data_IF_178802490369
#
_entry.id   IF_178802490369
#
_cell.length_a   1.000
_cell.length_b   1.000
_cell.length_c   1.000
_cell.angle_alpha   90.00
_cell.angle_beta   90.00
_cell.angle_gamma   90.00
#
_symmetry.space_group_name_H-M   'P 1'
#
loop_
_entity.id
_entity.type
_entity.pdbx_description
1 polymer ?
#
# COMPACT_ATOMS: atom_id res chain seq x y z
N UNK A 1 -23.27 12.15 14.36
CA UNK A 1 -22.59 10.90 15.30
C UNK A 1 -21.06 10.57 14.83
N UNK A 2 -20.52 10.88 15.50
CA UNK A 2 -19.20 10.30 15.28
C UNK A 2 -18.80 9.21 16.14
N UNK A 3 -19.08 8.14 15.93
CA UNK A 3 -18.74 6.68 16.55
C UNK A 3 -17.18 6.68 16.53
N UNK A 4 -16.43 7.04 17.98
CA UNK A 4 -15.39 6.82 18.56
C UNK A 4 -15.03 5.70 18.66
N UNK A 5 -14.66 5.10 17.72
CA UNK A 5 -14.00 3.20 17.34
C UNK A 5 -12.82 3.31 18.39
N UNK A 6 -13.26 2.48 19.78
CA UNK A 6 -11.58 2.61 20.86
C UNK A 6 -10.56 2.52 19.88
N UNK A 7 -9.09 3.09 20.58
CA UNK A 7 -7.95 3.34 20.63
C UNK A 7 -7.21 1.81 20.09
N UNK A 8 -7.11 1.67 18.98
CA UNK A 8 -6.54 1.01 17.87
C UNK A 8 -5.91 1.92 16.66
N UNK A 9 -4.46 1.99 16.71
CA UNK A 9 -3.60 2.53 16.15
C UNK A 9 -4.39 2.13 14.56
N UNK A 10 -4.87 3.28 13.68
CA UNK A 10 -5.12 3.09 11.84
C UNK A 10 -3.79 2.44 11.57
N UNK A 11 -3.87 1.70 10.71
CA UNK A 11 -2.60 1.15 9.78
C UNK A 11 -2.22 2.76 8.91
N UNK A 12 -0.89 3.00 9.26
CA UNK A 12 -0.38 4.25 8.43
C UNK A 12 0.06 3.82 7.18
N UNK A 13 -0.80 4.40 6.56
CA UNK A 13 -0.82 4.33 4.69
C UNK A 13 0.10 5.46 4.60
N UNK A 14 1.13 4.78 3.82
CA UNK A 14 2.42 6.43 3.05
C UNK A 14 1.87 6.88 1.73
N UNK A 15 1.61 7.82 1.04
CA UNK A 15 1.54 8.27 -0.12
C UNK A 15 2.06 9.04 -1.07
N UNK A 16 3.27 8.92 -1.87
CA UNK A 16 4.29 9.07 -2.66
C UNK A 16 4.01 10.22 -3.40
N UNK A 17 2.75 9.92 -4.17
CA UNK A 17 2.60 10.90 -4.95
C UNK A 17 1.29 11.47 -5.14
N UNK A 18 0.94 12.89 -5.51
CA UNK A 18 -0.67 13.32 -5.34
C UNK A 18 -1.33 12.46 -5.54
N UNK A 19 -2.74 12.54 -4.67
CA UNK A 19 -4.04 12.05 -5.32
C UNK A 19 -5.09 12.79 -5.10
N UNK A 20 -6.22 12.75 -6.06
CA UNK A 20 -7.38 13.54 -5.77
C UNK A 20 -8.08 12.85 -4.41
N UNK A 21 -9.00 14.64 -3.72
CA UNK A 21 -9.57 14.49 -2.70
C UNK A 21 -10.64 13.41 -2.42
N UNK A 22 -10.69 12.79 -3.58
CA UNK A 22 -12.08 11.47 -3.24
C UNK A 22 -11.04 10.57 -3.21
N UNK A 23 -10.05 10.10 -3.62
CA UNK A 23 -9.00 9.22 -3.38
C UNK A 23 -8.67 9.07 -1.66
N UNK A 24 -7.98 10.25 -1.31
CA UNK A 24 -7.51 10.68 -0.27
C UNK A 24 -8.58 10.37 1.02
N UNK A 25 -9.99 10.90 0.88
CA UNK A 25 -11.21 10.85 1.58
C UNK A 25 -11.02 9.09 2.18
N UNK A 26 -11.20 8.34 0.74
CA UNK A 26 -11.49 7.20 1.09
C UNK A 26 -10.44 5.97 1.58
N UNK A 27 -9.37 6.69 1.74
CA UNK A 27 -7.83 6.28 2.49
C UNK A 27 -8.15 6.50 4.05
N UNK A 28 -8.60 7.66 4.52
CA UNK A 28 -9.04 8.25 5.60
C UNK A 28 -10.12 7.96 5.98
N UNK A 29 -11.03 6.84 5.30
CA UNK A 29 -11.79 6.41 6.16
C UNK A 29 -11.07 5.13 7.15
N UNK A 30 -10.42 4.52 6.14
CA UNK A 30 -10.00 3.29 7.08
C UNK A 30 -8.27 3.06 7.25
N UNK A 31 -7.48 4.17 7.29
CA UNK A 31 -6.40 4.20 7.02
C UNK A 31 -5.66 5.53 7.87
N UNK A 32 -4.66 5.73 8.26
CA UNK A 32 -4.01 6.89 8.58
C UNK A 32 -3.03 7.38 7.69
N UNK A 33 -3.60 8.24 7.04
CA UNK A 33 -2.73 8.79 5.71
C UNK A 33 -1.78 9.98 5.62
N UNK A 34 -0.43 9.16 5.30
CA UNK A 34 1.15 10.17 5.56
C UNK A 34 0.60 10.55 3.74
N UNK A 35 0.66 11.63 3.46
CA UNK A 35 1.13 12.42 1.96
C UNK A 35 2.17 13.27 2.30
N UNK A 36 3.44 12.51 1.49
CA UNK A 36 4.72 12.86 0.89
C UNK A 36 4.40 14.30 0.40
N UNK A 37 4.94 15.29 0.94
CA UNK A 37 4.66 16.43 0.23
C UNK A 37 6.32 16.77 -1.10
N UNK A 38 6.76 15.87 -1.31
CA UNK A 38 8.41 16.01 -1.74
C UNK A 38 7.98 16.27 -3.26
N UNK A 39 8.50 17.30 -4.15
CA UNK A 39 8.22 17.47 -5.13
C UNK A 39 9.41 16.47 -5.88
N UNK A 40 10.03 15.59 -6.47
CA UNK A 40 10.93 15.04 -7.10
C UNK A 40 11.00 13.34 -6.85
N UNK A 41 11.75 12.99 -7.76
CA UNK A 41 11.42 11.40 -7.57
C UNK A 41 12.54 11.20 -6.16
N UNK A 42 11.86 10.47 -5.12
CA UNK A 42 12.27 9.88 -3.98
C UNK A 42 13.70 9.22 -4.01
N UNK A 43 14.46 9.43 -3.40
CA UNK A 43 15.83 8.71 -3.48
C UNK A 43 14.95 7.31 -2.31
N UNK A 44 15.63 6.04 -2.73
CA UNK A 44 15.93 5.13 -1.75
C UNK A 44 15.66 4.99 -0.67
N UNK A 45 16.36 5.81 -0.19
CA UNK A 45 16.66 5.89 1.19
C UNK A 45 15.42 7.03 2.07
N UNK A 46 15.09 7.82 1.29
CA UNK A 46 14.18 8.94 1.70
C UNK A 46 13.20 8.02 2.12
N UNK A 47 12.63 7.05 0.77
CA UNK A 47 11.40 6.21 0.87
C UNK A 47 11.53 5.19 2.13
N UNK A 48 12.41 4.55 2.38
CA UNK A 48 12.85 3.79 3.35
C UNK A 48 12.70 4.18 4.65
N UNK A 49 12.65 5.60 4.55
CA UNK A 49 12.88 6.41 6.13
C UNK A 49 11.04 6.58 6.55
N UNK A 50 10.65 6.67 5.75
CA UNK A 50 8.99 7.01 5.18
C UNK A 50 8.33 5.88 5.55
N UNK A 51 8.88 4.54 4.83
CA UNK A 51 7.83 3.48 4.87
C UNK A 51 8.00 2.53 6.57
N UNK A 52 9.16 2.85 7.36
CA UNK A 52 10.00 1.90 8.14
C UNK A 52 8.44 2.24 9.55
N UNK A 53 7.53 3.18 9.52
CA UNK A 53 6.45 2.93 9.93
C UNK A 53 5.31 2.90 9.51
N UNK A 54 5.19 2.93 7.63
CA UNK A 54 4.09 2.37 7.57
C UNK A 54 3.86 0.82 7.14
N UNK A 55 2.42 0.89 7.37
CA UNK A 55 1.44 -0.45 7.28
C UNK A 55 1.24 -0.66 5.84
N UNK A 56 0.98 0.66 5.01
CA UNK A 56 0.78 -0.10 3.30
C UNK A 56 1.55 1.08 2.60
N UNK A 57 1.62 1.32 1.75
CA UNK A 57 2.50 2.53 0.78
C UNK A 57 1.48 2.53 -0.66
N UNK A 58 1.05 3.80 -1.22
CA UNK A 58 0.83 3.88 -2.57
C UNK A 58 1.90 4.71 -3.15
N UNK A 59 3.04 3.94 -4.07
CA UNK A 59 3.85 4.58 -4.22
C UNK A 59 3.96 5.00 -6.20
N UNK A 60 4.71 6.03 -6.90
CA UNK A 60 4.56 6.01 -8.11
C UNK A 60 5.62 5.23 -8.74
N UNK A 61 5.13 5.38 -10.15
CA UNK A 61 6.27 4.48 -11.20
C UNK A 61 7.36 4.69 -10.88
N UNK A 62 8.45 5.54 -10.06
CA UNK A 62 9.58 5.68 -10.04
C UNK A 62 10.45 5.32 -8.62
N UNK A 63 9.62 4.84 -8.02
CA UNK A 63 9.82 4.75 -6.45
C UNK A 63 10.17 2.95 -6.49
N UNK A 64 11.35 2.46 -6.22
CA UNK A 64 12.72 1.46 -5.80
C UNK A 64 11.69 0.48 -4.61
N UNK A 65 11.29 -0.49 -4.81
CA UNK A 65 11.37 -1.84 -3.33
C UNK A 65 12.15 -2.78 -4.05
N UNK A 66 12.81 -2.80 -3.89
CA UNK A 66 14.19 -3.75 -3.51
C UNK A 66 14.19 -4.52 -2.07
N UNK A 67 14.92 -5.86 -2.23
CA UNK A 67 14.27 -6.79 -1.34
C UNK A 67 15.75 -6.50 -0.34
N UNK A 68 16.57 -5.07 -0.26
CA UNK A 68 17.72 -4.77 1.08
C UNK A 68 16.53 -3.65 2.02
N UNK A 69 15.71 -3.07 1.25
CA UNK A 69 14.97 -2.35 1.90
C UNK A 69 13.71 -2.92 2.66
N UNK A 70 13.28 -4.11 1.93
CA UNK A 70 12.06 -4.58 2.85
C UNK A 70 12.54 -5.56 3.73
N UNK A 71 13.78 -5.46 4.46
CA UNK A 71 14.72 -6.32 5.34
C UNK A 71 14.30 -5.34 6.84
N UNK A 72 14.45 -4.07 6.50
CA UNK A 72 13.60 -3.00 7.46
C UNK A 72 12.24 -2.52 7.97
N UNK A 73 11.51 -3.04 6.67
CA UNK A 73 10.20 -2.75 6.79
C UNK A 73 9.43 -3.89 7.43
N UNK A 74 9.37 -4.22 8.83
CA UNK A 74 8.84 -5.22 9.16
C UNK A 74 7.11 -5.22 9.45
N UNK A 75 7.27 -3.27 9.71
CA UNK A 75 5.28 -2.97 9.89
C UNK A 75 4.49 -3.03 8.30
N UNK A 76 5.61 -3.21 7.14
CA UNK A 76 4.90 -2.90 5.68
C UNK A 76 4.35 -4.49 5.32
N UNK A 77 2.72 -4.15 4.98
CA UNK A 77 1.84 -5.41 4.65
C UNK A 77 1.73 -5.30 3.41
N UNK A 78 1.39 -3.97 2.44
CA UNK A 78 1.01 -4.26 1.15
C UNK A 78 1.79 -2.43 0.41
N UNK A 79 1.95 -2.42 -0.57
CA UNK A 79 2.25 -1.57 -1.53
C UNK A 79 1.31 -1.94 -2.87
N UNK A 80 0.84 -0.66 -2.92
CA UNK A 80 0.19 -0.55 -4.32
C UNK A 80 1.02 0.64 -5.05
N UNK A 81 1.45 0.13 -6.48
CA UNK A 81 1.77 1.29 -7.68
C UNK A 81 1.16 2.03 -8.64
N UNK A 82 1.05 3.51 -8.12
CA UNK A 82 0.23 3.96 -9.17
C UNK A 82 0.78 4.30 -10.96
N UNK A 83 0.54 3.05 -11.11
CA UNK A 83 1.69 2.50 -12.88
C UNK A 83 0.60 1.60 -13.43
N UNK A 84 0.85 1.29 -14.52
CA UNK A 84 0.33 -0.03 -15.17
C UNK A 84 1.41 -1.09 -15.52
N UNK A 85 2.85 -0.79 -15.21
CA UNK A 85 3.50 -1.36 -14.95
C UNK A 85 4.65 -1.29 -13.88
N UNK A 86 5.25 -2.30 -13.35
CA UNK A 86 5.92 -2.52 -11.99
C UNK A 86 7.66 -2.65 -11.98
N UNK A 87 8.17 -2.22 -12.81
CA UNK A 87 9.62 -2.60 -13.24
C UNK A 87 10.28 -2.21 -11.94
N UNK A 88 9.93 -1.49 -11.14
CA UNK A 88 11.23 -0.83 -10.25
C UNK A 88 10.63 -1.91 -7.97
N UNK A 89 9.48 -2.55 -8.36
CA UNK A 89 9.29 -3.39 -7.07
C UNK A 89 9.35 -5.27 -7.29
N UNK A 90 10.49 -5.70 -6.44
CA UNK A 90 10.91 -6.96 -6.36
C UNK A 90 9.72 -7.74 -6.20
N UNK A 91 8.62 -8.11 -6.86
CA UNK A 91 7.65 -9.19 -6.56
C UNK A 91 8.39 -10.24 -5.56
N UNK A 92 9.10 -10.95 -5.94
CA UNK A 92 9.81 -12.02 -5.25
C UNK A 92 10.03 -11.78 -3.92
N UNK A 93 10.91 -10.65 -3.67
CA UNK A 93 11.30 -10.44 -2.44
C UNK A 93 10.47 -9.88 -1.32
N UNK A 94 9.16 -9.27 -1.89
CA UNK A 94 8.03 -8.89 -1.72
C UNK A 94 7.13 -10.11 -1.04
N UNK A 95 6.88 -11.05 -2.00
CA UNK A 95 5.97 -12.35 -1.60
C UNK A 95 7.04 -13.02 -0.64
N UNK A 96 8.43 -12.81 -0.53
CA UNK A 96 9.32 -14.00 0.67
C UNK A 96 8.95 -12.91 1.70
N UNK A 97 9.02 -11.78 1.61
CA UNK A 97 8.30 -10.87 3.05
C UNK A 97 7.15 -10.80 3.54
N UNK A 98 6.04 -11.42 2.60
CA UNK A 98 4.73 -11.47 2.93
C UNK A 98 3.75 -10.07 2.60
N UNK A 99 4.92 -9.17 2.04
CA UNK A 99 4.22 -7.82 1.49
C UNK A 99 3.34 -7.93 -0.43
N UNK A 100 2.70 -8.04 0.34
CA UNK A 100 1.42 -7.83 -1.25
C UNK A 100 1.68 -6.58 -2.20
N UNK A 101 2.01 -7.31 -3.38
CA UNK A 101 2.25 -6.03 -4.04
C UNK A 101 1.00 -6.08 -5.46
N UNK A 102 1.07 -4.99 -5.67
CA UNK A 102 -0.16 -4.68 -6.40
C UNK A 102 0.37 -3.45 -7.35
N UNK A 103 -0.60 -3.30 -8.99
CA UNK A 103 -0.14 -1.98 -9.67
C UNK A 103 -1.36 -2.06 -10.32
N UNK A 104 -1.82 -0.51 -10.32
CA UNK A 104 -2.89 0.39 -10.69
C UNK A 104 -2.78 1.63 -11.69
N UNK A 105 -2.94 1.59 -12.55
CA UNK A 105 -3.03 3.19 -13.22
C UNK A 105 -3.93 4.15 -12.46
N UNK A 106 -4.79 3.55 -11.94
CA UNK A 106 -6.35 4.31 -11.46
C UNK A 106 -5.79 4.52 -9.85
N UNK A 107 -5.96 5.81 -9.71
CA UNK A 107 -5.90 6.16 -8.26
C UNK A 107 -7.23 5.59 -7.24
N UNK A 108 -8.13 5.24 -7.74
CA UNK A 108 -9.76 4.97 -6.97
C UNK A 108 -9.68 3.10 -6.93
N UNK A 109 -8.93 2.59 -8.26
CA UNK A 109 -8.66 1.47 -8.09
C UNK A 109 -7.68 1.14 -7.04
N UNK A 110 -6.29 1.93 -7.36
CA UNK A 110 -5.27 1.97 -6.13
C UNK A 110 -5.99 1.79 -4.73
N UNK A 111 -6.72 2.78 -4.53
CA UNK A 111 -7.25 2.50 -3.08
C UNK A 111 -7.81 1.39 -2.71
N UNK A 112 -8.76 0.88 -3.65
CA UNK A 112 -9.40 -0.24 -3.56
C UNK A 112 -8.89 -1.08 -3.50
N UNK A 113 -7.69 -1.70 -3.90
CA UNK A 113 -6.39 -2.54 -3.94
C UNK A 113 -6.02 -2.49 -2.53
N UNK A 114 -5.43 -1.42 -1.50
CA UNK A 114 -4.81 -1.06 -0.52
C UNK A 114 -6.31 -1.86 0.34
N UNK A 115 -7.17 -1.65 0.00
CA UNK A 115 -8.50 -1.31 1.23
C UNK A 115 -8.90 -2.72 1.20
N UNK A 116 -8.23 -3.79 -0.06
CA UNK A 116 -9.19 -5.22 0.07
C UNK A 116 -7.81 -5.61 0.47
N UNK A 117 -6.87 -5.31 0.83
CA UNK A 117 -5.18 -6.26 0.88
C UNK A 117 -5.46 -6.36 2.37
N UNK A 118 -6.12 -5.50 3.26
CA UNK A 118 -6.09 -5.16 4.87
C UNK A 118 -7.64 -6.24 5.40
N UNK A 119 -8.07 -6.67 4.33
CA UNK A 119 -9.50 -7.26 4.59
C UNK A 119 -11.00 -6.28 4.74
N UNK A 120 -10.77 -4.88 4.16
CA UNK A 120 -11.56 -4.07 4.01
C UNK A 120 -12.67 -4.21 3.17
N UNK A 121 -13.48 -3.38 3.13
CA UNK A 121 -14.52 -2.99 1.53
C UNK A 121 -15.07 -4.78 1.03
N UNK A 122 -15.75 -4.12 -0.17
CA UNK A 122 -16.71 -5.10 -0.87
C UNK A 122 -15.18 -6.66 -1.47
N UNK A 123 -14.07 -6.04 -1.47
CA UNK A 123 -13.37 -7.01 -2.00
C UNK A 123 -12.21 -7.59 -1.13
N UNK A 124 -12.43 -7.69 0.43
CA UNK A 124 -11.43 -7.56 1.60
C UNK A 124 -11.05 -9.05 1.15
N UNK A 125 -9.48 -9.27 1.66
CA UNK A 125 -8.92 -10.35 1.57
C UNK A 125 -8.71 -10.90 -0.08
N UNK A 126 -9.06 -10.15 -1.29
CA UNK A 126 -9.02 -10.19 -2.55
C UNK A 126 -8.51 -8.92 -3.02
N UNK A 127 -7.37 -8.64 -2.94
CA UNK A 127 -7.03 -7.13 -4.09
C UNK A 127 -6.99 -7.70 -5.53
N UNK A 128 -7.82 -7.26 -6.68
CA UNK A 128 -8.28 -6.92 -8.00
C UNK A 128 -6.78 -6.94 -8.88
N UNK A 129 -5.92 -6.18 -8.22
CA UNK A 129 -4.65 -6.46 -9.15
C UNK A 129 -3.15 -6.58 -8.26
N UNK A 130 -4.14 -7.87 -7.87
CA UNK A 130 -2.42 -8.39 -6.79
C UNK A 130 -1.39 -9.24 -7.97
N UNK A 131 -0.72 -8.86 -7.91
CA UNK A 131 0.41 -8.94 -8.47
C UNK A 131 1.38 -10.57 -7.95
N UNK A 132 1.47 -10.78 -6.98
CA UNK A 132 1.55 -12.32 -6.01
C UNK A 132 0.84 -12.85 -5.17
N UNK A 133 -0.21 -13.58 -6.06
CA UNK A 133 -1.15 -14.18 -6.18
C UNK A 133 -0.98 -15.32 -4.66
N UNK A 134 0.13 -15.49 -4.42
CA UNK A 134 0.16 -16.74 -3.50
C UNK A 134 0.01 -16.12 -2.19
N UNK A 135 0.05 -14.91 -2.08
CA UNK A 135 -0.40 -14.34 -0.66
C UNK A 135 -1.77 -13.92 -0.68
N UNK A 136 -2.76 -14.42 -1.22
CA UNK A 136 -3.93 -14.29 -1.66
C UNK A 136 -4.61 -15.56 0.20
N UNK A 137 -5.38 -14.85 0.74
CA UNK A 137 -5.82 -15.54 1.97
C UNK A 137 -7.21 -16.55 1.39
N UNK A 138 -6.33 -17.74 1.65
CA UNK A 138 -7.61 -18.69 0.95
C UNK A 138 -8.52 -19.23 2.27
N UNK A 139 -8.26 -18.32 3.36
CA UNK A 139 -9.30 -18.58 4.46
C UNK A 139 -10.75 -18.25 4.22
N UNK A 140 -11.24 -17.47 3.19
CA UNK A 140 -12.21 -16.85 2.72
C UNK A 140 -13.22 -17.32 1.87
N UNK A 141 -12.63 -18.92 1.62
CA UNK A 141 -13.72 -19.48 0.53
C UNK A 141 -14.98 -20.28 0.92
N UNK A 142 -16.24 -19.76 1.19
CA UNK A 142 -17.14 -20.50 1.67
C UNK A 142 -18.03 -20.43 0.41
#
# INVERSE_FOLDING_TARGET
>A
MKLALAGGHRHRVVVTQPLDDAAIERLDRFFDVALCTHTGVMTRDALSEQLRSAAAALVGACDVIDARMLDDLDALQAVCCLSASEPHMDIAAMTRAGVRAMSSPDAGRAVENLVAAFGFGRLGGRPPDLLNPELLCDCCSF
#
